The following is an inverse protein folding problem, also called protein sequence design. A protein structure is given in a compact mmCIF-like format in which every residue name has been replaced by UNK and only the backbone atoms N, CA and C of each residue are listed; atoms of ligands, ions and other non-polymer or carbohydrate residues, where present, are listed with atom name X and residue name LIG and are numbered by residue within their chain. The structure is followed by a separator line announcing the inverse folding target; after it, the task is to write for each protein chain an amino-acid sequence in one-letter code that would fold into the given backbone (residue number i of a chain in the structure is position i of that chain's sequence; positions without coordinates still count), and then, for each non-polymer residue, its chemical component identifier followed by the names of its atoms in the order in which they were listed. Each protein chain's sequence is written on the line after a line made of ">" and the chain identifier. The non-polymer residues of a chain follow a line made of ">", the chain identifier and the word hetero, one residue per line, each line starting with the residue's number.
data_IF_629341272404
#
_entry.id   IF_629341272404
#
_cell.length_a   1.000
_cell.length_b   1.000
_cell.length_c   1.000
_cell.angle_alpha   90.00
_cell.angle_beta   90.00
_cell.angle_gamma   90.00
#
_symmetry.space_group_name_H-M   'P 1'
#
loop_
_entity.id
_entity.type
_entity.pdbx_description
1 polymer ?
#
# COMPACT_ATOMS: atom_id res chain seq x y z
N UNK A 1 10.33 -3.08 30.05
CA UNK A 1 9.57 -4.01 28.56
C UNK A 1 10.60 -4.58 27.84
N UNK A 2 10.31 -5.64 27.13
CA UNK A 2 11.14 -6.61 26.31
C UNK A 2 11.34 -5.43 25.45
N UNK A 3 12.55 -5.36 24.69
CA UNK A 3 13.15 -4.28 23.57
C UNK A 3 12.94 -5.54 22.32
N UNK A 4 12.73 -4.68 21.38
CA UNK A 4 12.52 -5.43 19.92
C UNK A 4 14.37 -5.32 19.80
N UNK A 5 14.71 -6.99 19.39
CA UNK A 5 16.02 -7.16 18.41
C UNK A 5 16.32 -5.85 17.33
N UNK A 6 17.60 -5.99 17.34
CA UNK A 6 18.13 -5.30 15.71
C UNK A 6 17.36 -6.18 14.84
N UNK A 7 17.26 -7.48 15.02
CA UNK A 7 16.75 -7.99 13.58
C UNK A 7 15.31 -7.85 12.93
N UNK A 8 14.15 -7.57 14.15
CA UNK A 8 13.09 -7.24 14.08
C UNK A 8 13.14 -5.60 13.66
N UNK A 9 13.93 -4.90 13.80
CA UNK A 9 13.80 -3.54 13.62
C UNK A 9 14.11 -3.40 12.48
N UNK A 10 14.98 -4.27 11.77
CA UNK A 10 15.49 -4.42 10.19
C UNK A 10 14.31 -4.98 9.15
N UNK A 11 13.70 -6.11 10.28
CA UNK A 11 12.10 -6.38 9.45
C UNK A 11 11.35 -5.45 9.14
N UNK A 12 11.23 -4.79 10.00
CA UNK A 12 10.20 -3.40 10.14
C UNK A 12 10.77 -2.40 8.64
N UNK A 13 12.34 -1.96 8.38
CA UNK A 13 12.68 -1.10 7.71
C UNK A 13 12.55 -2.32 6.40
N UNK A 14 12.76 -3.15 5.96
CA UNK A 14 12.18 -3.96 4.96
C UNK A 14 11.29 -4.22 4.40
N UNK A 15 10.04 -4.30 5.21
CA UNK A 15 8.33 -4.58 5.33
C UNK A 15 8.71 -2.93 4.66
N UNK A 16 8.93 -1.95 5.30
CA UNK A 16 8.54 -0.22 4.90
C UNK A 16 9.25 -0.32 3.51
N UNK A 17 10.48 -0.55 3.11
CA UNK A 17 11.32 -0.61 1.89
C UNK A 17 10.18 -1.31 0.92
N UNK A 18 10.01 -2.53 1.24
CA UNK A 18 9.26 -3.17 -0.20
C UNK A 18 8.11 -2.84 -0.53
N UNK A 19 6.57 -2.51 0.68
CA UNK A 19 5.57 -1.32 0.35
C UNK A 19 6.15 -0.34 -0.31
N UNK A 20 6.92 1.08 0.16
CA UNK A 20 7.67 1.85 -0.66
C UNK A 20 7.93 2.33 -1.92
N UNK A 21 8.60 0.88 -2.08
CA UNK A 21 9.05 0.38 -3.71
C UNK A 21 8.06 0.20 -4.72
N UNK A 22 7.08 -0.34 -4.07
CA UNK A 22 5.81 -0.58 -4.70
C UNK A 22 4.74 0.48 -5.10
N UNK A 23 4.68 1.09 -3.93
CA UNK A 23 3.77 2.88 -3.99
C UNK A 23 4.46 3.17 -4.53
N UNK A 24 6.16 3.46 -4.93
CA UNK A 24 6.45 4.58 -5.76
C UNK A 24 6.51 4.12 -7.16
N UNK A 25 6.50 2.87 -7.60
CA UNK A 25 5.82 2.43 -8.90
C UNK A 25 4.18 2.10 -9.35
N UNK A 26 3.27 2.76 -7.90
CA UNK A 26 2.25 2.30 -8.10
C UNK A 26 1.59 3.56 -9.04
N UNK A 27 2.55 4.79 -8.84
CA UNK A 27 2.22 5.95 -10.11
C UNK A 27 1.98 5.28 -11.72
N UNK A 28 2.79 4.82 -12.07
CA UNK A 28 2.43 4.26 -13.76
C UNK A 28 1.64 3.53 -13.72
N UNK A 29 0.97 3.24 -13.12
CA UNK A 29 -0.19 1.67 -12.99
C UNK A 29 -1.75 2.10 -12.95
N UNK A 30 -2.34 3.06 -12.56
CA UNK A 30 -3.22 3.53 -12.43
C UNK A 30 -3.38 3.19 -10.57
N UNK A 31 -4.41 4.01 -10.10
CA UNK A 31 -4.83 4.22 -8.87
C UNK A 31 -5.22 3.03 -7.96
N UNK A 32 -6.05 2.65 -8.75
CA UNK A 32 -7.20 1.35 -7.71
C UNK A 32 -6.22 0.07 -7.48
N UNK A 33 -5.65 -0.79 -8.74
CA UNK A 33 -4.93 -1.77 -9.19
C UNK A 33 -3.72 -2.08 -9.10
N UNK A 34 -2.94 -0.76 -9.01
CA UNK A 34 -1.69 -0.33 -8.69
C UNK A 34 -1.46 -0.45 -7.37
N UNK A 35 -2.11 0.44 -6.45
CA UNK A 35 -2.24 0.64 -5.02
C UNK A 35 -2.61 -0.68 -4.60
N UNK A 36 -3.28 -1.92 -5.09
CA UNK A 36 -3.64 -3.27 -4.67
C UNK A 36 -2.78 -4.25 -4.86
N UNK A 37 -2.13 -3.94 -5.97
CA UNK A 37 -0.57 -4.49 -6.20
C UNK A 37 0.60 -4.19 -5.42
N UNK A 38 0.65 -2.92 -4.70
CA UNK A 38 1.67 -2.80 -3.60
C UNK A 38 1.23 -3.13 -2.07
N UNK A 39 0.07 -3.08 -1.73
CA UNK A 39 -0.49 -3.71 -0.84
C UNK A 39 -0.48 -4.95 -0.93
N UNK A 40 -0.82 -6.03 -1.70
CA UNK A 40 -0.14 -7.38 -1.78
C UNK A 40 1.36 -7.84 -1.76
N UNK A 41 2.11 -6.90 -2.06
CA UNK A 41 3.42 -7.26 -1.71
C UNK A 41 3.88 -6.99 -0.52
N UNK A 42 3.57 -5.58 0.06
CA UNK A 42 3.56 -5.24 1.66
C UNK A 42 3.09 -6.20 2.23
N UNK A 43 1.86 -6.65 2.29
CA UNK A 43 1.26 -8.27 2.55
C UNK A 43 2.56 -9.27 3.00
N UNK A 44 2.56 -9.48 1.92
CA UNK A 44 3.86 -10.55 1.63
C UNK A 44 5.18 -10.97 2.24
N UNK A 45 5.96 -9.48 2.28
CA UNK A 45 6.97 -9.43 2.88
C UNK A 45 6.81 -9.32 4.07
N UNK A 46 6.00 -8.79 5.13
CA UNK A 46 5.62 -9.04 6.50
C UNK A 46 5.16 -10.45 6.84
N UNK A 47 4.56 -11.33 5.92
CA UNK A 47 3.95 -12.46 6.04
C UNK A 47 5.14 -13.74 6.16
N UNK A 48 6.88 -13.17 5.45
CA UNK A 48 7.25 -13.73 4.93
C UNK A 48 8.87 -13.47 5.76
N UNK A 49 8.47 -12.34 6.85
CA UNK A 49 9.54 -11.93 7.26
C UNK A 49 9.12 -12.02 8.98
N UNK A 50 8.03 -12.80 9.00
CA UNK A 50 7.28 -13.04 10.44
C UNK A 50 8.15 -14.39 10.75
N UNK A 51 8.32 -15.38 9.81
CA UNK A 51 9.08 -16.68 9.97
C UNK A 51 8.21 -17.74 11.15
N UNK A 52 6.72 -17.20 10.64
CA UNK A 52 5.52 -17.96 11.31
C UNK A 52 4.98 -19.26 10.43
N UNK A 53 5.58 -20.15 10.52
CA UNK A 53 5.02 -21.13 9.40
C UNK A 53 3.29 -21.38 10.17
N UNK A 54 2.55 -21.45 10.47
CA UNK A 54 1.25 -21.31 11.43
C UNK A 54 0.59 -20.12 10.07
N UNK A 55 1.17 -19.24 9.93
CA UNK A 55 0.58 -18.07 8.88
C UNK A 55 0.96 -18.60 7.31
N UNK A 56 1.57 -19.15 6.65
CA UNK A 56 1.54 -19.46 5.68
C UNK A 56 0.51 -19.93 4.95
N UNK A 57 -0.26 -21.07 5.36
CA UNK A 57 -1.48 -21.25 4.88
C UNK A 57 -2.78 -20.57 4.20
N UNK A 58 -2.80 -19.36 5.43
CA UNK A 58 -3.70 -17.66 5.00
C UNK A 58 -3.10 -16.97 4.38
N UNK A 59 -1.35 -17.00 4.15
CA UNK A 59 -0.34 -15.85 3.74
C UNK A 59 -0.90 -15.30 2.51
N UNK A 60 -1.94 -15.82 1.31
CA UNK A 60 -2.30 -15.50 0.32
C UNK A 60 -3.61 -14.82 0.48
N UNK A 61 -4.41 -15.12 1.30
CA UNK A 61 -5.67 -14.95 2.10
C UNK A 61 -5.59 -13.25 3.05
N UNK A 62 -4.10 -13.65 3.62
CA UNK A 62 -3.84 -11.78 4.13
C UNK A 62 -3.47 -11.17 3.46
N UNK A 63 -2.70 -11.69 2.07
CA UNK A 63 -1.66 -10.81 1.23
C UNK A 63 -3.41 -10.23 0.18
N UNK A 64 -4.26 -11.23 -0.04
CA UNK A 64 -5.29 -10.35 -0.95
C UNK A 64 -6.30 -9.81 -0.21
N UNK A 65 -6.35 -9.60 1.07
CA UNK A 65 -7.17 -8.69 2.05
C UNK A 65 -6.70 -7.63 2.35
N UNK A 66 -5.04 -7.90 1.80
CA UNK A 66 -4.58 -6.68 2.46
C UNK A 66 -4.43 -5.62 0.84
N UNK A 67 -4.21 -6.56 -0.04
CA UNK A 67 -4.34 -5.90 -1.76
C UNK A 67 -5.35 -4.85 -1.84
N UNK A 68 -6.67 -5.74 -1.46
CA UNK A 68 -8.00 -5.56 -1.40
C UNK A 68 -7.98 -4.17 -0.19
N UNK A 69 -7.40 -3.75 0.86
CA UNK A 69 -7.47 -3.15 1.70
C UNK A 69 -7.11 -1.17 1.01
N UNK A 70 -5.84 -1.64 0.63
CA UNK A 70 -5.06 -0.72 -0.28
C UNK A 70 -5.60 -0.34 -1.08
N UNK A 71 -5.96 -1.21 -1.94
CA UNK A 71 -6.56 -0.71 -3.71
C UNK A 71 -7.86 0.33 -3.04
N UNK A 72 -8.63 -0.44 -2.23
CA UNK A 72 -9.56 0.03 -2.00
C UNK A 72 -9.69 2.09 -2.07
N UNK A 73 -8.91 2.37 -1.52
CA UNK A 73 -7.93 3.41 -1.27
C UNK A 73 -7.41 4.52 -2.09
N UNK A 74 -7.27 4.04 -4.12
CA UNK A 74 -7.15 3.79 -4.67
C UNK A 74 -7.92 5.37 -5.36
N UNK A 75 -9.32 4.55 -5.06
CA UNK A 75 -10.18 5.94 -5.59
C UNK A 75 -9.98 7.17 -4.96
N UNK A 76 -9.85 7.35 -3.96
CA UNK A 76 -9.27 8.59 -3.89
C UNK A 76 -8.22 9.65 -4.51
N UNK A 77 -8.68 10.61 -4.50
CA UNK A 77 -8.07 11.80 -5.51
C UNK A 77 -7.58 12.63 -4.63
N UNK A 78 -6.20 13.20 -4.71
CA UNK A 78 -5.36 13.52 -4.25
C UNK A 78 -4.25 15.22 -4.45
N UNK A 79 -4.66 15.26 -5.17
CA UNK A 79 -3.57 15.42 -6.49
C UNK A 79 -4.15 17.02 -6.01
N UNK A 80 -5.14 17.61 -6.17
CA UNK A 80 -5.43 19.25 -5.85
C UNK A 80 -5.07 19.24 -4.17
N UNK A 81 -4.80 18.27 -3.07
CA UNK A 81 -4.31 18.35 -1.80
C UNK A 81 -3.23 18.17 -1.39
N UNK A 82 -2.06 17.48 -2.96
CA UNK A 82 -0.97 18.11 -2.67
C UNK A 82 -0.52 19.28 -3.35
N UNK A 83 -1.43 19.96 -4.11
CA UNK A 83 -1.01 21.47 -4.68
C UNK A 83 -1.52 22.64 -3.77
N UNK A 84 -2.01 22.45 -1.85
CA UNK A 84 -2.43 23.53 -1.15
C UNK A 84 -0.83 23.07 -0.60
N UNK A 85 -0.14 22.07 -0.34
CA UNK A 85 1.32 21.99 0.05
C UNK A 85 2.51 23.29 -0.65
N UNK A 86 2.28 23.66 -1.70
CA UNK A 86 2.99 24.71 -2.11
C UNK A 86 3.00 25.72 -2.13
N UNK A 87 1.60 26.03 -1.43
CA UNK A 87 0.80 27.47 -0.99
C UNK A 87 2.25 28.36 -0.02
N UNK A 88 2.15 29.39 0.45
CA UNK A 88 2.63 30.21 1.02
C UNK A 88 2.05 30.82 1.77
N UNK A 89 0.35 30.52 1.99
CA UNK A 89 0.01 30.65 3.90
C UNK A 89 -0.07 29.47 4.35
N UNK A 90 0.01 29.67 5.58
CA UNK A 90 0.21 28.77 7.05
C UNK A 90 -1.11 28.09 6.75
N UNK A 91 -2.30 28.56 6.88
CA UNK A 91 -3.96 27.70 7.13
C UNK A 91 -4.03 26.79 5.91
N UNK A 92 -3.37 27.36 4.70
CA UNK A 92 -3.74 26.61 3.20
C UNK A 92 -2.47 25.35 3.52
N UNK A 93 -1.46 25.33 3.49
CA UNK A 93 -0.06 24.35 3.71
C UNK A 93 -0.98 23.57 4.47
N UNK A 94 -0.42 23.88 6.13
CA UNK A 94 -1.17 23.37 7.01
C UNK A 94 -2.46 22.52 6.67
N UNK A 95 -3.72 22.69 6.10
CA UNK A 95 -4.91 22.39 6.25
C UNK A 95 -4.19 21.26 4.68
N UNK A 96 -3.41 21.28 3.71
CA UNK A 96 -2.86 20.33 2.62
C UNK A 96 -1.92 19.02 3.58
N UNK A 97 -1.22 19.66 4.10
CA UNK A 97 -0.59 18.28 5.02
C UNK A 97 -1.03 17.53 5.76
N UNK A 98 -2.58 18.10 6.67
CA UNK A 98 -3.42 17.66 7.54
C UNK A 98 -4.05 16.56 6.57
N UNK A 99 -5.00 17.09 5.62
CA UNK A 99 -5.78 16.34 4.16
C UNK A 99 -4.65 14.73 3.64
N UNK A 100 -3.78 15.24 3.34
CA UNK A 100 -2.70 13.94 3.16
C UNK A 100 -2.71 13.07 4.49
N UNK A 101 -1.96 13.79 5.85
CA UNK A 101 -2.56 12.96 6.64
C UNK A 101 -3.75 11.93 6.44
N UNK A 102 -4.30 12.61 6.45
CA UNK A 102 -5.93 11.93 6.33
C UNK A 102 -6.10 10.83 5.29
N UNK A 103 -5.82 11.15 4.38
CA UNK A 103 -5.94 10.11 2.89
C UNK A 103 -4.88 8.84 3.10
N UNK A 104 -3.73 9.57 3.76
CA UNK A 104 -2.60 8.52 4.15
C UNK A 104 -3.11 7.31 4.86
N UNK A 105 -3.59 8.25 6.14
CA UNK A 105 -4.03 7.48 6.88
C UNK A 105 -5.50 6.69 6.31
N UNK A 106 -6.39 6.68 6.13
CA UNK A 106 -7.35 6.19 5.25
C UNK A 106 -6.80 4.52 3.95
N UNK A 107 -5.74 4.66 3.69
CA UNK A 107 -5.06 3.79 2.90
C UNK A 107 -4.51 2.91 3.82
N UNK A 108 -3.80 3.09 5.00
CA UNK A 108 -3.12 2.76 5.79
C UNK A 108 -4.16 1.58 6.91
N UNK A 109 -4.68 2.61 7.38
CA UNK A 109 -5.93 1.70 8.44
C UNK A 109 -6.71 0.78 7.33
N UNK A 110 -7.12 0.86 6.58
CA UNK A 110 -8.28 -0.29 5.74
C UNK A 110 -7.23 -1.38 4.99
N UNK A 111 -5.78 -1.19 4.80
CA UNK A 111 -5.25 -2.31 4.08
C UNK A 111 -4.79 -2.77 5.52
N UNK A 112 -4.12 -2.17 6.39
CA UNK A 112 -3.29 -2.98 7.23
C UNK A 112 -4.45 -4.00 8.10
N UNK A 113 -6.04 -2.89 8.57
CA UNK A 113 -6.93 -3.73 9.34
C UNK A 113 -7.61 -4.77 8.42
N UNK A 114 -7.69 -5.09 6.82
CA UNK A 114 -8.11 -6.02 6.96
C UNK A 114 -6.84 -6.90 6.43
N UNK A 115 -5.65 -7.13 6.43
CA UNK A 115 -4.63 -7.80 6.64
C UNK A 115 -4.27 -8.49 8.00
N UNK A 116 -4.44 -7.35 9.00
CA UNK A 116 -4.66 -8.08 10.63
C UNK A 116 -6.10 -9.09 11.00
N UNK A 117 -6.85 -8.54 10.82
CA UNK A 117 -7.94 -9.33 10.31
C UNK A 117 -8.14 -10.97 9.83
N UNK A 118 -7.14 -11.25 9.07
CA UNK A 118 -7.19 -12.37 8.08
C UNK A 118 -6.08 -13.06 9.33
N UNK A 119 -4.72 -12.34 10.01
CA UNK A 119 -3.93 -13.07 10.39
C UNK A 119 -5.19 -12.67 12.32
N UNK A 120 -5.72 -12.53 12.32
CA UNK A 120 -6.90 -13.11 13.10
C UNK A 120 -8.12 -13.53 13.60
N UNK A 121 -8.24 -14.38 11.72
CA UNK A 121 -8.84 -15.19 11.95
C UNK A 121 -7.73 -16.71 12.14
N UNK A 122 -8.96 -17.19 13.29
CA UNK A 122 -8.35 -18.82 13.68
C UNK A 122 -9.24 -19.66 13.87
N UNK A 123 -9.06 -21.07 13.68
CA UNK A 123 -10.19 -21.91 13.92
C UNK A 123 -11.23 -21.47 15.16
N UNK A 124 -10.67 -21.00 16.16
CA UNK A 124 -11.20 -20.86 17.54
C UNK A 124 -11.97 -19.37 17.46
N UNK A 125 -11.74 -18.34 16.54
CA UNK A 125 -12.37 -16.99 16.39
C UNK A 125 -11.76 -16.66 14.86
N UNK A 126 -13.38 -17.20 14.31
CA UNK A 126 -13.74 -17.20 12.68
C UNK A 126 -14.05 -15.71 12.31
N UNK A 127 -13.69 -15.27 11.53
CA UNK A 127 -14.05 -14.16 10.99
C UNK A 127 -15.10 -14.17 9.72
N UNK A 128 -16.27 -13.51 10.45
CA UNK A 128 -17.39 -13.30 9.42
C UNK A 128 -17.31 -12.18 7.79
N UNK A 129 -16.85 -12.72 6.95
CA UNK A 129 -16.15 -12.40 5.77
C UNK A 129 -17.39 -11.49 4.93
N UNK A 130 -18.48 -12.27 5.20
CA UNK A 130 -19.97 -11.55 4.44
C UNK A 130 -20.05 -9.94 5.16
N UNK A 131 -20.06 -10.16 6.87
CA UNK A 131 -20.64 -9.44 7.40
C UNK A 131 -19.87 -7.97 7.29
N UNK A 132 -18.51 -8.27 7.49
CA UNK A 132 -17.15 -7.45 6.64
C UNK A 132 -17.58 -6.78 5.88
N UNK A 133 -17.85 -7.55 4.84
CA UNK A 133 -18.36 -6.85 3.32
C UNK A 133 -19.17 -6.00 3.22
N UNK A 134 -20.45 -6.31 4.07
CA UNK A 134 -21.70 -6.09 4.13
C UNK A 134 -21.31 -4.98 5.04
N UNK A 135 -20.87 -4.32 5.89
CA UNK A 135 -20.86 -3.00 7.03
C UNK A 135 -19.69 -2.42 6.14
N UNK A 136 -18.78 -2.59 5.44
CA UNK A 136 -17.95 -1.65 4.82
C UNK A 136 -18.87 -0.89 3.98
N UNK A 137 -18.94 -1.74 2.85
CA UNK A 137 -20.07 -1.60 1.65
C UNK A 137 -21.01 -0.16 2.34
N UNK A 138 -21.90 -0.58 3.16
CA UNK A 138 -22.56 0.01 3.92
C UNK A 138 -22.40 1.49 4.54
N UNK A 139 -21.36 1.31 5.10
CA UNK A 139 -20.74 2.37 5.97
C UNK A 139 -19.83 3.08 4.90
N UNK A 140 -19.09 2.84 3.96
CA UNK A 140 -19.02 3.74 2.44
C UNK A 140 -20.24 4.42 2.01
N UNK A 141 -20.96 3.88 1.48
CA UNK A 141 -22.58 4.84 0.79
C UNK A 141 -22.72 5.52 2.11
N UNK A 142 -22.99 5.04 3.24
CA UNK A 142 -23.76 6.24 4.24
C UNK A 142 -22.98 7.44 4.44
N UNK A 143 -21.47 7.21 4.64
CA UNK A 143 -20.70 8.53 5.12
C UNK A 143 -20.66 9.02 3.71
N UNK A 144 -20.39 8.65 1.92
CA UNK A 144 -20.50 9.52 1.44
C UNK A 144 -21.74 10.03 0.98
N UNK A 145 -23.21 9.66 1.09
CA UNK A 145 -24.53 10.56 0.73
C UNK A 145 -24.43 11.36 1.88
N UNK A 146 -24.20 11.14 2.82
CA UNK A 146 -24.24 12.16 4.60
C UNK A 146 -23.25 12.77 4.31
N UNK A 147 -22.35 13.14 4.35
CA UNK A 147 -21.09 13.98 4.79
C UNK A 147 -20.67 14.61 3.17
N UNK A 148 -21.10 13.88 2.16
CA UNK A 148 -20.87 14.58 0.72
C UNK A 148 -21.08 15.16 0.26
N UNK A 149 -22.97 14.45 0.31
CA UNK A 149 -23.79 15.07 -1.25
C UNK A 149 -24.30 16.26 -0.25
N UNK A 150 -25.20 15.42 1.19
CA UNK A 150 -26.12 16.40 1.80
C UNK A 150 -25.05 17.62 2.51
N UNK A 151 -24.10 16.80 3.29
CA UNK A 151 -23.67 18.20 3.83
C UNK A 151 -22.91 19.18 3.42
N UNK A 152 -22.11 18.71 2.25
CA UNK A 152 -21.05 19.75 1.27
C UNK A 152 -20.13 19.87 2.23
N UNK A 153 -19.73 18.58 2.77
CA UNK A 153 -18.23 18.49 2.71
C UNK A 153 -16.82 18.42 2.22
N UNK A 154 -16.54 18.77 1.61
CA UNK A 154 -15.60 18.09 0.36
C UNK A 154 -14.53 18.57 0.55
N UNK A 155 -13.44 17.83 0.21
CA UNK A 155 -11.86 18.01 0.15
C UNK A 155 -11.02 18.30 -0.80
N UNK A 156 -11.46 17.57 -2.02
CA UNK A 156 -10.81 17.72 -3.32
C UNK A 156 -11.51 18.51 -4.52
N UNK A 157 -12.62 19.58 -4.24
CA UNK A 157 -12.92 19.88 -5.19
C UNK A 157 -11.57 20.67 -6.03
N UNK A 158 -11.95 20.89 -7.99
CA UNK A 158 -13.34 20.16 -8.42
C UNK A 158 -13.34 18.03 -8.69
N UNK A 159 -12.11 17.99 -8.11
CA UNK A 159 -12.29 16.14 -7.98
C UNK A 159 -13.19 15.69 -7.48
N UNK A 160 -13.36 13.73 -7.82
CA UNK A 160 -13.55 13.29 -6.98
C UNK A 160 -13.33 13.32 -5.31
N UNK A 161 -14.66 12.95 -4.65
CA UNK A 161 -14.65 13.03 -3.48
C UNK A 161 -14.79 11.29 -2.65
N UNK A 162 -14.40 10.73 -3.54
CA UNK A 162 -14.29 9.42 -2.92
C UNK A 162 -13.51 9.04 -1.84
N UNK A 163 -12.80 10.02 -1.34
CA UNK A 163 -12.18 9.86 0.10
C UNK A 163 -13.50 9.33 1.55
N UNK A 164 -14.50 10.10 1.33
CA UNK A 164 -15.73 10.07 2.05
C UNK A 164 -16.31 8.83 2.40
N UNK A 165 -16.41 7.67 0.91
CA UNK A 165 -16.17 6.83 0.72
C UNK A 165 -15.73 5.62 1.44
N UNK A 166 -13.79 6.07 1.23
CA UNK A 166 -13.02 5.67 2.34
C UNK A 166 -13.29 5.52 3.61
N UNK A 167 -13.20 7.08 3.86
CA UNK A 167 -13.49 7.44 5.24
C UNK A 167 -15.02 6.43 5.89
N UNK A 168 -15.62 6.48 5.33
CA UNK A 168 -17.25 5.49 5.81
C UNK A 168 -16.47 3.94 5.78
N UNK A 169 -15.82 3.42 4.88
CA UNK A 169 -14.95 2.11 5.51
C UNK A 169 -14.23 2.29 6.28
N UNK A 170 -13.58 2.87 6.39
CA UNK A 170 -12.67 3.05 7.42
C UNK A 170 -13.16 2.77 8.66
N UNK A 171 -14.20 4.00 9.29
CA UNK A 171 -15.40 3.54 10.31
C UNK A 171 -15.94 2.51 10.25
N UNK A 172 -16.14 1.87 9.45
CA UNK A 172 -16.81 0.49 9.59
C UNK A 172 -16.34 -0.44 10.19
N UNK A 173 -14.97 -0.47 8.93
CA UNK A 173 -14.10 -1.54 9.33
C UNK A 173 -13.35 -0.95 11.42
N UNK A 174 -13.24 -0.09 11.70
CA UNK A 174 -12.45 0.45 12.90
C UNK A 174 -13.82 -0.10 14.06
N UNK A 175 -15.18 0.33 13.25
CA UNK A 175 -16.56 0.00 14.33
C UNK A 175 -16.74 -2.04 14.60
N UNK A 176 -16.62 -2.32 13.28
CA UNK A 176 -16.61 -3.93 13.28
C UNK A 176 -15.11 -4.60 14.49
N UNK A 177 -14.03 -3.93 14.35
CA UNK A 177 -12.54 -4.33 15.01
C UNK A 177 -13.06 -4.45 16.25
N UNK A 178 -13.92 -3.10 17.01
CA UNK A 178 -13.69 -2.81 18.31
C UNK A 178 -14.83 -3.54 18.51
N UNK A 179 -16.49 -3.73 18.38
CA UNK A 179 -17.09 -4.60 18.43
C UNK A 179 -16.86 -6.36 18.46
N UNK A 180 -15.94 -6.41 17.85
CA UNK A 180 -15.86 -8.12 17.55
C UNK A 180 -14.69 -8.03 18.57
N UNK A 181 -13.92 -7.24 19.21
CA UNK A 181 -12.60 -7.54 20.15
C UNK A 181 -11.49 -7.79 19.50
N UNK A 182 -11.09 -7.31 18.19
CA UNK A 182 -9.80 -7.85 17.00
C UNK A 182 -9.27 -6.44 17.69
N UNK A 183 -8.31 -6.47 18.95
CA UNK A 183 -7.87 -5.67 19.11
C UNK A 183 -6.38 -5.35 18.25
N UNK A 184 -5.92 -7.02 18.40
CA UNK A 184 -4.41 -6.49 17.37
C UNK A 184 -4.69 -6.45 15.39
N UNK A 185 -5.88 -6.64 14.94
CA UNK A 185 -6.09 -6.25 14.35
C UNK A 185 -6.00 -4.58 14.07
N UNK A 186 -7.01 -4.03 15.09
CA UNK A 186 -7.30 -2.96 15.07
C UNK A 186 -6.04 -2.24 14.95
N UNK A 187 -4.93 -2.67 16.40
CA UNK A 187 -3.55 -2.09 15.89
C UNK A 187 -2.83 -2.14 14.75
N UNK A 188 -2.90 -2.83 14.21
CA UNK A 188 -2.18 -3.15 12.40
C UNK A 188 -3.00 -1.52 11.77
N UNK A 189 -4.13 -1.84 12.15
CA UNK A 189 -4.80 -0.84 11.57
C UNK A 189 -4.39 0.50 11.84
N UNK A 190 -4.01 0.91 12.79
CA UNK A 190 -3.80 2.06 13.58
C UNK A 190 -2.53 2.39 13.14
N UNK A 191 -1.48 1.48 13.27
CA UNK A 191 0.03 2.33 13.13
C UNK A 191 0.08 1.89 11.91
N UNK A 192 -0.37 1.20 10.69
CA UNK A 192 -0.58 1.22 9.64
C UNK A 192 -0.88 2.90 8.96
N UNK A 193 -2.33 3.22 9.62
CA UNK A 193 -2.55 4.53 9.21
C UNK A 193 -2.11 5.03 9.41
N UNK A 194 -1.62 5.67 10.58
CA UNK A 194 -0.40 6.74 11.47
C UNK A 194 0.25 6.58 10.41
N UNK A 195 1.22 5.48 10.27
CA UNK A 195 2.30 5.55 9.32
C UNK A 195 2.10 5.82 7.75
N UNK A 196 1.19 6.07 7.14
CA UNK A 196 0.81 6.08 6.28
C UNK A 196 0.58 7.50 6.07
N UNK A 197 -0.42 8.05 6.72
CA UNK A 197 -0.61 9.53 6.68
C UNK A 197 0.45 10.40 7.30
N UNK A 198 1.28 9.89 8.12
CA UNK A 198 2.34 10.88 8.38
C UNK A 198 3.82 10.77 7.43
N UNK A 199 3.44 9.40 6.61
CA UNK A 199 4.33 9.11 5.11
C UNK A 199 3.58 10.16 4.24
N UNK A 200 2.87 10.44 4.29
CA UNK A 200 2.08 11.00 2.66
C UNK A 200 2.67 12.45 2.91
N UNK A 201 2.22 12.62 4.03
CA UNK A 201 1.93 14.80 4.90
C UNK A 201 3.66 14.62 4.66
N UNK A 202 4.34 14.00 5.47
CA UNK A 202 6.08 14.30 5.38
C UNK A 202 6.75 13.89 3.80
N UNK A 203 6.02 13.22 3.10
CA UNK A 203 6.45 12.93 1.73
C UNK A 203 5.73 14.25 0.72
N UNK A 204 4.77 14.99 0.73
CA UNK A 204 4.58 15.93 0.58
C UNK A 204 5.31 16.92 0.66
N UNK A 205 6.12 17.29 2.32
CA UNK A 205 6.86 18.34 2.48
C UNK A 205 8.45 18.03 2.13
N UNK A 206 8.58 17.16 1.87
CA UNK A 206 10.23 16.51 0.60
C UNK A 206 9.72 17.22 -0.52
N UNK A 207 8.56 16.25 -0.85
CA UNK A 207 8.42 16.90 -2.69
C UNK A 207 8.72 18.21 -2.41
N UNK A 208 7.84 19.29 -1.96
CA UNK A 208 7.77 20.91 -2.02
C UNK A 208 9.77 21.31 -1.78
N UNK A 209 10.41 20.77 -1.00
CA UNK A 209 11.79 21.10 -0.79
C UNK A 209 12.86 20.33 -1.71
N UNK A 210 12.35 19.30 -2.16
CA UNK A 210 13.14 18.98 -2.96
C UNK A 210 13.10 19.94 -4.73
N UNK A 211 11.66 20.39 -5.07
CA UNK A 211 11.18 20.79 -6.05
C UNK A 211 12.28 22.25 -5.65
N UNK A 212 11.98 23.48 -4.67
CA UNK A 212 12.26 24.25 -4.21
C UNK A 212 14.18 24.04 -4.59
N UNK A 213 15.00 22.80 -3.84
CA UNK A 213 16.02 23.14 -4.26
C UNK A 213 16.45 22.22 -5.76
N UNK A 214 15.85 22.38 -6.80
CA UNK A 214 15.86 21.66 -8.08
C UNK A 214 16.48 20.27 -8.11
N UNK A 215 16.34 19.49 -7.02
CA UNK A 215 16.91 18.53 -6.68
C UNK A 215 16.76 17.40 -8.43
N UNK A 216 17.55 17.18 -9.37
CA UNK A 216 16.99 16.23 -10.23
C UNK A 216 16.42 15.15 -10.27
N UNK A 217 15.46 15.15 -9.82
CA UNK A 217 14.97 13.64 -8.94
C UNK A 217 13.36 13.48 -9.55
N UNK A 218 12.74 12.55 -9.66
CA UNK A 218 10.97 12.66 -9.62
C UNK A 218 10.81 12.40 -7.98
N UNK A 219 10.71 14.14 -7.78
CA UNK A 219 9.93 14.07 -6.29
C UNK A 219 8.55 13.88 -6.03
N UNK A 220 7.77 13.58 -6.98
CA UNK A 220 6.23 12.94 -7.02
C UNK A 220 6.43 11.71 -6.38
N UNK A 221 7.76 10.65 -6.89
CA UNK A 221 7.94 9.29 -6.47
C UNK A 221 8.47 9.22 -5.07
N UNK A 222 9.10 10.17 -4.69
CA UNK A 222 9.76 11.05 -3.26
C UNK A 222 8.67 10.55 -2.34
N UNK A 223 7.41 11.54 -2.45
CA UNK A 223 6.37 11.49 -1.74
C UNK A 223 5.27 10.36 -1.76
N UNK A 224 5.16 9.44 -2.80
CA UNK A 224 4.80 8.07 -2.71
C UNK A 224 5.72 6.76 -2.33
N UNK A 225 6.71 7.36 -2.66
CA UNK A 225 7.79 6.31 -1.94
C UNK A 225 7.55 6.78 0.15
N UNK A 226 7.75 7.64 0.33
CA UNK A 226 7.37 8.01 1.94
C UNK A 226 6.77 7.19 2.67
N UNK A 227 4.85 7.50 1.69
CA UNK A 227 3.73 6.87 2.34
C UNK A 227 3.45 5.31 2.11
N UNK A 228 3.83 4.62 1.39
CA UNK A 228 4.58 3.36 1.52
C UNK A 228 5.26 2.80 2.14
N UNK A 229 6.50 3.71 2.59
CA UNK A 229 7.96 3.30 3.85
C UNK A 229 6.82 3.21 5.10
N UNK A 230 6.20 4.60 5.22
CA UNK A 230 5.82 4.72 6.67
C UNK A 230 4.67 3.94 6.73
N UNK A 231 4.05 3.76 5.88
CA UNK A 231 2.71 2.80 5.83
C UNK A 231 2.93 1.58 6.33
N UNK A 232 3.84 0.64 5.10
CA UNK A 232 4.53 -0.75 5.61
C UNK A 232 4.78 -0.94 7.08
N UNK A 233 6.00 -0.05 7.43
CA UNK A 233 6.77 -0.07 8.68
C UNK A 233 5.80 0.08 10.12
N UNK A 234 4.78 1.19 9.66
CA UNK A 234 3.84 1.10 10.71
C UNK A 234 2.89 -0.26 10.94
N UNK A 235 3.13 -1.05 9.59
CA UNK A 235 1.83 -2.05 9.60
C UNK A 235 2.77 -3.27 10.29
N UNK A 236 4.53 -3.62 9.56
CA UNK A 236 5.10 -4.36 10.36
C UNK A 236 4.86 -4.72 11.60
N UNK A 237 5.34 -3.21 12.24
CA UNK A 237 5.68 -2.82 13.60
C UNK A 237 4.48 -3.12 14.55
N UNK A 238 3.37 -2.97 13.83
CA UNK A 238 2.08 -3.65 14.85
C UNK A 238 1.76 -4.76 14.78
N UNK A 239 2.05 -5.67 13.52
CA UNK A 239 2.33 -6.89 13.38
C UNK A 239 3.65 -7.85 14.55
N UNK A 240 4.72 -7.11 14.59
CA UNK A 240 5.68 -8.06 14.95
C UNK A 240 5.77 -7.40 16.69
N UNK A 241 4.40 -6.71 17.33
CA UNK A 241 4.21 -6.05 18.33
C UNK A 241 3.28 -6.67 19.10
N UNK A 242 2.40 -7.47 18.60
CA UNK A 242 1.22 -7.86 18.93
C UNK A 242 1.15 -9.33 19.17
N UNK A 243 0.08 -10.01 19.69
CA UNK A 243 0.03 -11.19 20.16
C UNK A 243 -0.76 -11.91 19.44
N UNK A 244 -0.44 -13.08 18.37
CA UNK A 244 -1.32 -13.76 17.70
C UNK A 244 -1.94 -15.16 18.35
N UNK A 245 -3.02 -15.58 18.27
CA UNK A 245 -3.10 -16.87 18.74
C UNK A 245 -2.24 -18.08 17.79
N UNK A 246 -2.08 -19.26 18.40
CA UNK A 246 -1.47 -20.27 17.52
C UNK A 246 -2.52 -21.18 16.78
N UNK A 247 -2.92 -21.10 15.78
CA UNK A 247 -3.90 -21.84 14.96
C UNK A 247 -3.03 -23.35 14.98
N UNK A 248 -3.61 -24.32 15.48
CA UNK A 248 -2.85 -25.76 15.53
C UNK A 248 -3.22 -26.64 14.50
N UNK A 249 -4.36 -26.05 13.78
CA UNK A 249 -5.10 -26.67 12.91
C UNK A 249 -5.17 -25.70 11.48
N UNK A 250 -4.58 -24.99 10.97
CA UNK A 250 -4.85 -24.29 9.76
C UNK A 250 -3.95 -25.14 8.43
N UNK A 251 -5.12 -25.96 7.97
CA UNK A 251 -5.17 -26.24 6.78
C UNK A 251 -5.48 -25.71 5.78
N UNK A 252 -5.15 -25.61 4.36
CA UNK A 252 -5.48 -25.13 3.06
C UNK A 252 -6.45 -25.66 2.67
N UNK A 253 -7.79 -25.05 2.43
CA UNK A 253 -8.58 -25.51 2.03
C UNK A 253 -9.23 -24.62 0.51
N UNK A 254 -9.34 -25.11 -0.50
CA UNK A 254 -9.90 -24.79 -1.42
C UNK A 254 -11.15 -23.81 -1.82
N UNK A 255 -11.64 -24.12 -0.66
CA UNK A 255 -13.01 -22.83 -0.48
C UNK A 255 -12.12 -21.86 0.22
N UNK A 256 -11.25 -21.58 0.75
CA UNK A 256 -10.35 -20.31 1.10
C UNK A 256 -9.90 -19.93 0.40
N UNK A 257 -9.32 -20.97 -0.50
CA UNK A 257 -7.93 -20.21 -1.40
C UNK A 257 -7.90 -19.89 -2.58
N UNK A 258 -8.99 -20.43 -3.32
CA UNK A 258 -9.09 -20.10 -4.84
C UNK A 258 -9.26 -18.56 -5.28
N UNK A 259 -10.25 -17.89 -4.36
CA UNK A 259 -10.90 -16.49 -4.56
C UNK A 259 -9.63 -15.86 -4.07
N UNK A 260 -8.95 -15.93 -2.79
CA UNK A 260 -7.71 -14.91 -2.87
C UNK A 260 -6.68 -15.23 -3.82
N UNK A 261 -6.53 -16.70 -4.36
CA UNK A 261 -5.11 -16.76 -4.74
C UNK A 261 -5.25 -16.19 -6.33
N UNK A 262 -6.41 -16.23 -7.19
CA UNK A 262 -6.88 -16.10 -8.16
C UNK A 262 -6.62 -14.21 -8.06
N UNK A 263 -7.52 -14.02 -7.14
CA UNK A 263 -7.79 -12.54 -7.16
C UNK A 263 -6.15 -11.69 -6.79
N UNK A 264 -5.37 -12.58 -5.83
CA UNK A 264 -3.98 -11.40 -5.83
C UNK A 264 -2.72 -11.91 -6.76
N UNK A 265 -2.83 -13.20 -7.17
CA UNK A 265 -1.91 -13.52 -8.60
C UNK A 265 -2.35 -12.89 -10.20
N UNK A 266 -3.55 -13.19 -10.35
CA UNK A 266 -4.10 -12.88 -11.92
C UNK A 266 -5.25 -11.77 -11.95
N UNK A 267 -5.84 -11.45 -11.14
CA UNK A 267 -6.66 -10.54 -11.15
C UNK A 267 -6.37 -9.31 -10.98
N UNK A 268 -5.93 -9.15 -9.97
CA UNK A 268 -4.68 -7.24 -10.10
C UNK A 268 -4.11 -6.94 -10.95
N UNK A 269 -3.13 -7.91 -10.92
CA UNK A 269 -2.22 -7.76 -12.37
C UNK A 269 -2.92 -7.46 -13.74
N UNK A 270 -3.25 -8.49 -13.97
CA UNK A 270 -4.47 -8.32 -15.19
C UNK A 270 -5.07 -7.41 -15.48
N UNK A 271 -5.78 -6.14 -14.63
CA UNK A 271 -6.12 -5.31 -14.37
C UNK A 271 -5.07 -4.11 -14.68
N UNK A 272 -3.99 -4.32 -14.36
CA UNK A 272 -2.63 -3.48 -14.43
C UNK A 272 -2.83 -3.56 -15.82
N UNK A 273 -2.19 -5.51 -16.35
CA UNK A 273 -2.19 -5.10 -17.76
C UNK A 273 -2.58 -4.27 -18.76
N UNK A 274 -4.22 -4.34 -18.75
CA UNK A 274 -5.20 -4.32 -19.41
C UNK A 274 -5.47 -3.01 -19.25
N UNK A 275 -4.58 -2.00 -18.35
CA UNK A 275 -5.15 -0.74 -18.14
C UNK A 275 -3.89 0.41 -18.64
N UNK A 276 -3.00 -0.45 -18.53
CA UNK A 276 -1.64 0.35 -18.90
C UNK A 276 -0.34 0.14 -20.09
N UNK A 277 -1.36 -1.00 -20.46
CA UNK A 277 -0.48 -1.63 -21.91
C UNK A 277 -1.14 -1.42 -23.41
N UNK A 278 -1.86 -0.46 -23.35
CA UNK A 278 -2.60 0.07 -23.74
C UNK A 278 -1.78 0.97 -25.20
N UNK A 279 -1.71 0.79 -26.77
CA UNK A 279 -1.18 1.24 -27.47
C UNK A 279 -1.36 2.74 -27.67
N UNK A 280 -2.32 3.79 -27.27
CA UNK A 280 -1.85 4.81 -27.32
C UNK A 280 -1.31 5.77 -26.14
N UNK A 281 -0.71 4.72 -24.84
CA UNK A 281 -0.46 5.37 -23.80
C UNK A 281 1.13 5.40 -23.89
N UNK A 282 1.63 3.98 -24.53
CA UNK A 282 2.71 3.33 -24.77
C UNK A 282 3.61 4.34 -25.93
N UNK A 283 2.89 4.59 -27.16
CA UNK A 283 2.98 5.11 -28.45
C UNK A 283 4.25 5.88 -28.23
N UNK A 284 3.54 7.64 -27.15
CA UNK A 284 4.23 8.50 -26.55
C UNK A 284 5.71 7.72 -25.96
N UNK A 285 6.19 7.06 -25.68
CA UNK A 285 7.67 6.34 -24.73
C UNK A 285 8.30 5.94 -26.10
N UNK A 286 7.80 4.97 -27.09
CA UNK A 286 8.79 4.44 -27.50
C UNK A 286 8.64 5.26 -28.86
N UNK A 287 8.00 6.30 -29.50
CA UNK A 287 8.65 6.68 -30.54
C UNK A 287 10.18 7.94 -30.17
N UNK A 288 9.56 7.94 -28.63
CA UNK A 288 10.60 9.14 -27.92
C UNK A 288 12.37 7.87 -28.52
N UNK A 289 12.25 6.57 -28.10
CA UNK A 289 13.34 5.74 -27.80
C UNK A 289 13.66 4.95 -28.78
N UNK A 290 13.06 4.78 -30.16
CA UNK A 290 13.54 4.29 -30.99
C UNK A 290 12.90 5.04 -32.54
N UNK A 291 13.50 4.62 -33.49
CA UNK A 291 13.37 5.25 -35.09
C UNK A 291 12.86 3.68 -35.92
N UNK A 292 11.69 3.82 -36.41
CA UNK A 292 11.43 3.14 -37.08
C UNK A 292 9.58 2.77 -37.09
N UNK A 293 9.04 1.15 -37.28
CA UNK A 293 8.03 0.83 -36.41
C UNK A 293 7.96 0.89 -35.68
N UNK A 294 7.54 1.70 -34.57
CA UNK A 294 6.83 1.48 -33.43
C UNK A 294 5.45 0.89 -33.01
N UNK A 295 4.68 0.57 -33.97
CA UNK A 295 3.66 -0.42 -33.89
C UNK A 295 3.71 -1.83 -33.41
N UNK A 296 4.89 -2.71 -34.65
CA UNK A 296 5.38 -4.06 -33.81
C UNK A 296 6.22 -3.99 -32.41
N UNK A 297 6.67 -3.18 -32.24
CA UNK A 297 7.73 -3.00 -30.57
C UNK A 297 6.83 -2.58 -29.66
N UNK A 298 5.54 -1.96 -29.83
CA UNK A 298 3.79 -2.05 -28.64
C UNK A 298 3.59 -3.07 -28.79
N UNK A 299 3.40 -4.06 -29.53
CA UNK A 299 2.84 -5.41 -29.62
C UNK A 299 3.10 -6.50 -29.05
N UNK A 300 4.83 -6.20 -29.36
CA UNK A 300 5.50 -6.96 -28.31
C UNK A 300 5.65 -6.71 -27.14
N UNK A 301 5.35 -5.79 -26.35
CA UNK A 301 5.58 -4.98 -25.43
C UNK A 301 4.33 -5.79 -24.80
N UNK A 302 3.43 -5.26 -25.71
CA UNK A 302 2.12 -5.83 -24.83
C UNK A 302 1.88 -7.71 -24.52
N UNK A 303 2.58 -8.77 -25.25
CA UNK A 303 2.85 -9.75 -25.16
C UNK A 303 3.37 -10.17 -24.41
N UNK A 304 4.91 -9.88 -24.20
CA UNK A 304 6.13 -9.90 -23.64
C UNK A 304 5.08 -9.94 -22.14
N UNK A 305 4.51 -8.82 -21.31
CA UNK A 305 4.18 -8.14 -20.41
C UNK A 305 2.50 -9.22 -19.83
N UNK A 306 1.84 -9.89 -20.80
CA UNK A 306 0.82 -10.98 -20.89
C UNK A 306 1.32 -12.27 -20.77
N UNK A 307 2.37 -12.51 -21.74
CA UNK A 307 3.16 -13.93 -21.43
C UNK A 307 4.18 -13.98 -19.65
N UNK A 308 4.43 -12.75 -19.46
CA UNK A 308 5.42 -13.17 -18.41
C UNK A 308 4.28 -12.77 -17.13
N UNK A 309 2.86 -12.52 -17.12
CA UNK A 309 1.87 -12.69 -16.05
C UNK A 309 1.79 -14.09 -16.29
N UNK A 310 0.73 -14.37 -17.38
CA UNK A 310 -0.04 -16.19 -16.76
C UNK A 310 1.07 -17.18 -16.93
N UNK A 311 2.19 -17.41 -17.28
CA UNK A 311 2.77 -18.36 -17.10
C UNK A 311 3.74 -18.11 -15.70
N UNK A 312 4.03 -17.32 -14.55
CA UNK A 312 3.76 -17.49 -13.16
C UNK A 312 2.95 -18.14 -12.71
N UNK A 313 1.50 -17.64 -12.90
CA UNK A 313 0.37 -17.95 -12.22
C UNK A 313 -0.37 -18.84 -12.68
N UNK A 314 -0.17 -19.58 -13.80
CA UNK A 314 -0.46 -21.06 -13.96
C UNK A 314 0.10 -21.91 -13.08
N UNK A 315 1.22 -21.62 -12.74
CA UNK A 315 2.68 -22.51 -12.19
C UNK A 315 2.00 -22.22 -10.55
N UNK A 316 1.96 -21.22 -10.32
CA UNK A 316 1.72 -21.16 -8.95
C UNK A 316 0.33 -21.83 -8.31
N UNK A 317 -0.71 -21.66 -9.11
CA UNK A 317 -2.16 -22.38 -8.93
C UNK A 317 -1.61 -23.24 -8.93
N UNK A 318 -0.87 -24.37 -10.09
CA UNK A 318 -0.63 -25.59 -9.96
C UNK A 318 -0.14 -26.20 -8.38
N UNK A 319 0.54 -25.43 -8.38
CA UNK A 319 1.71 -25.50 -6.82
C UNK A 319 0.83 -25.52 -5.74
N UNK A 320 -0.09 -24.77 -5.38
CA UNK A 320 -1.11 -24.39 -4.42
C UNK A 320 -2.39 -25.64 -4.17
N UNK A 321 -2.61 -26.06 -6.12
CA UNK A 321 -3.17 -27.10 -6.09
C UNK A 321 -3.17 -28.81 -5.26
N UNK A 322 -1.58 -28.74 -5.47
CA UNK A 322 -1.17 -29.92 -4.78
C UNK A 322 -0.89 -29.65 -3.43
N UNK A 323 -1.29 -28.74 -2.82
CA UNK A 323 -1.33 -28.50 -0.91
C UNK A 323 -2.86 -28.39 -0.41
N UNK A 324 -3.67 -27.99 -1.27
CA UNK A 324 -5.20 -28.10 -1.38
C UNK A 324 -5.72 -29.68 -0.72
N UNK A 325 -5.11 -30.29 -1.52
CA UNK A 325 -5.64 -31.99 -1.77
C UNK A 325 -5.08 -32.57 -1.01
N UNK A 326 -3.74 -33.12 -0.71
CA UNK A 326 -3.22 -33.98 -0.07
C UNK A 326 -2.50 -33.68 1.71
N UNK A 327 -3.37 -34.64 2.49
CA UNK A 327 -2.72 -34.91 3.43
C UNK A 327 -2.25 -33.69 4.55
N UNK A 328 -3.02 -32.75 4.92
CA UNK A 328 -2.83 -31.83 6.06
C UNK A 328 -1.06 -31.31 6.10
N UNK A 329 -0.74 -31.46 4.35
CA UNK A 329 0.71 -31.09 4.59
C UNK A 329 0.68 -29.28 5.04
N UNK A 330 1.96 -28.88 5.59
CA UNK A 330 2.34 -27.60 5.60
C UNK A 330 2.88 -27.01 4.76
N UNK A 331 1.83 -25.70 4.30
CA UNK A 331 2.69 -24.92 3.17
C UNK A 331 4.03 -24.33 3.68
N UNK A 332 4.58 -24.80 2.47
CA UNK A 332 6.36 -24.42 2.52
C UNK A 332 6.45 -22.83 2.64
N UNK A 333 7.29 -22.77 3.05
CA UNK A 333 8.09 -21.26 3.10
C UNK A 333 8.57 -20.51 2.05
N UNK A 334 8.88 -21.75 0.89
CA UNK A 334 9.43 -21.65 -0.65
C UNK A 334 8.55 -21.24 -1.45
N UNK A 335 7.44 -21.57 -1.31
CA UNK A 335 6.35 -21.62 -2.00
C UNK A 335 5.48 -19.91 -1.46
N UNK A 336 5.44 -19.67 -0.27
CA UNK A 336 5.53 -18.07 -0.34
C UNK A 336 6.29 -17.25 -1.16
N UNK A 337 7.56 -17.66 -0.23
CA UNK A 337 9.17 -16.92 -1.38
C UNK A 337 8.49 -16.92 -2.45
N UNK A 338 8.40 -17.56 -3.27
CA UNK A 338 8.32 -17.56 -4.93
C UNK A 338 7.37 -17.07 -5.77
N UNK A 339 6.07 -16.84 -4.49
CA UNK A 339 5.15 -15.99 -5.09
C UNK A 339 5.57 -14.41 -4.89
N UNK A 340 5.81 -14.22 -3.73
CA UNK A 340 6.53 -12.58 -3.30
C UNK A 340 7.83 -12.34 -4.23
N UNK A 341 8.69 -13.06 -5.25
CA UNK A 341 10.02 -12.71 -5.74
C UNK A 341 9.56 -12.49 -7.17
N UNK A 342 8.00 -13.19 -7.37
CA UNK A 342 7.89 -13.24 -8.70
C UNK A 342 6.75 -12.06 -8.59
N UNK A 343 5.50 -12.05 -7.93
CA UNK A 343 4.72 -11.00 -8.16
C UNK A 343 5.44 -9.52 -8.07
N UNK A 344 6.40 -9.50 -6.93
CA UNK A 344 7.13 -8.12 -6.86
C UNK A 344 7.84 -7.86 -8.37
N UNK A 345 8.58 -9.15 -8.94
CA UNK A 345 9.26 -8.82 -9.82
C UNK A 345 8.49 -8.86 -11.20
N UNK A 346 7.40 -9.23 -10.69
CA UNK A 346 6.54 -8.68 -12.20
C UNK A 346 5.81 -7.53 -11.96
N UNK A 347 5.74 -7.09 -11.10
CA UNK A 347 5.54 -5.78 -11.08
C UNK A 347 6.17 -4.46 -10.99
N UNK A 348 7.97 -4.80 -11.16
CA UNK A 348 8.84 -3.95 -11.42
C UNK A 348 9.32 -4.13 -12.53
N UNK A 349 8.83 -5.18 -13.16
CA UNK A 349 9.28 -5.97 -15.00
C UNK A 349 7.99 -4.95 -15.92
N UNK A 350 6.71 -4.96 -15.23
CA UNK A 350 5.55 -4.23 -15.59
C UNK A 350 6.46 -2.13 -16.02
N UNK A 351 6.87 -1.74 -14.60
CA UNK A 351 7.24 -0.64 -14.94
C UNK A 351 8.09 -0.17 -16.27
N UNK A 352 9.36 -1.05 -16.21
CA UNK A 352 10.00 -1.08 -17.00
C UNK A 352 9.99 -1.17 -18.22
N UNK A 353 8.67 -2.36 -18.50
CA UNK A 353 8.24 -1.97 -19.79
C UNK A 353 6.98 -0.48 -20.51
N UNK A 354 6.54 -0.38 -19.52
CA UNK A 354 5.97 1.20 -19.67
C UNK A 354 6.50 2.06 -19.82
N UNK A 355 7.39 2.38 -18.87
CA UNK A 355 8.50 3.21 -18.92
C UNK A 355 9.60 3.27 -20.23
N UNK A 356 9.57 1.98 -20.88
CA UNK A 356 10.80 2.16 -21.47
C UNK A 356 12.65 2.43 -20.86
N UNK A 357 12.50 2.21 -20.22
CA UNK A 357 13.97 2.43 -19.29
C UNK A 357 14.46 1.27 -19.90
N UNK A 358 14.35 0.04 -20.05
CA UNK A 358 15.45 -0.94 -20.78
C UNK A 358 15.91 -0.55 -21.88
N UNK A 359 15.69 0.80 -22.72
CA UNK A 359 16.37 1.90 -24.24
C UNK A 359 16.79 2.29 -23.41
N UNK A 360 16.93 3.04 -22.58
CA UNK A 360 17.43 4.49 -21.94
C UNK A 360 17.85 4.65 -20.31
N UNK A 361 18.32 5.36 -19.68
CA UNK A 361 18.96 5.51 -18.87
C UNK A 361 18.06 6.80 -17.66
N UNK A 362 17.24 7.31 -19.02
CA UNK A 362 16.64 9.28 -17.98
C UNK A 362 15.69 8.76 -17.39
N UNK A 363 15.56 7.97 -16.23
CA UNK A 363 14.75 7.35 -15.22
C UNK A 363 15.49 6.58 -13.84
N UNK A 364 16.07 7.48 -13.26
CA UNK A 364 17.20 6.74 -12.57
C UNK A 364 16.56 5.75 -11.64
N UNK A 365 15.53 6.27 -11.28
CA UNK A 365 14.45 5.98 -9.86
C UNK A 365 14.02 4.03 -10.77
N UNK A 366 14.07 3.77 -11.18
CA UNK A 366 13.86 2.39 -12.20
C UNK A 366 14.58 1.70 -11.62
N UNK A 367 16.16 1.86 -11.83
CA UNK A 367 17.23 1.03 -11.67
C UNK A 367 17.17 1.14 -9.58
N UNK A 368 17.23 2.06 -9.16
CA UNK A 368 16.63 2.04 -7.64
C UNK A 368 15.69 1.45 -6.77
N UNK A 369 14.97 1.10 -8.42
CA UNK A 369 13.40 -0.41 -7.50
C UNK A 369 13.66 -1.62 -7.97
N UNK A 370 15.09 -1.70 -8.82
CA UNK A 370 15.63 -2.88 -8.69
C UNK A 370 16.50 -3.34 -7.79
N UNK A 371 17.46 -2.07 -6.83
CA UNK A 371 18.62 -2.55 -6.31
C UNK A 371 17.71 -2.46 -5.00
N UNK A 372 16.27 -1.68 -4.25
CA UNK A 372 15.85 -1.77 -3.40
C UNK A 372 14.97 -3.60 -3.25
N UNK A 373 14.93 -4.39 -4.59
CA UNK A 373 14.29 -5.12 -4.67
C UNK A 373 15.24 -6.29 -4.06
N UNK A 374 16.47 -6.47 -4.91
CA UNK A 374 17.54 -6.87 -4.53
C UNK A 374 18.09 -6.76 -2.81
N UNK A 375 18.45 -5.62 -2.21
CA UNK A 375 18.38 -5.70 -0.71
C UNK A 375 17.68 -6.22 -0.15
N UNK A 376 16.05 -6.48 -0.46
CA UNK A 376 15.02 -6.91 0.32
C UNK A 376 15.34 -8.40 -0.18
N UNK A 377 15.39 -8.94 -1.55
CA UNK A 377 15.62 -10.29 -1.40
C UNK A 377 16.97 -10.75 -0.16
N UNK A 378 17.83 -10.15 -0.34
CA UNK A 378 19.16 -10.55 0.36
C UNK A 378 19.21 -10.50 1.51
N UNK A 379 18.55 -9.13 2.35
CA UNK A 379 17.77 -9.25 4.12
C UNK A 379 17.08 -10.03 4.52
N UNK A 380 15.93 -10.49 3.88
CA UNK A 380 14.70 -11.02 4.27
C UNK A 380 15.12 -12.65 4.92
N UNK A 381 15.73 -13.50 3.77
CA UNK A 381 16.70 -14.80 5.09
C UNK A 381 17.24 -14.46 6.13
N UNK A 382 17.94 -13.35 6.35
CA UNK A 382 19.19 -13.35 7.06
C UNK A 382 18.09 -13.09 8.68
N UNK A 383 17.24 -12.40 8.72
CA UNK A 383 16.70 -11.82 9.66
C UNK A 383 15.84 -12.60 10.64
N UNK A 384 15.82 -12.99 11.41
CA UNK A 384 15.08 -13.64 12.85
C UNK A 384 14.09 -13.17 13.48
N UNK A 385 12.96 -12.37 13.40
CA UNK A 385 11.69 -11.41 13.83
C UNK A 385 11.75 -12.14 15.27
N UNK A 386 11.75 -11.61 16.36
CA UNK A 386 11.56 -11.85 17.34
C UNK A 386 9.77 -10.95 18.11
N UNK A 387 8.69 -11.56 18.02
CA UNK A 387 7.37 -11.07 18.64
C UNK A 387 7.31 -10.46 20.06
N UNK A 388 7.35 -9.72 20.39
CA UNK A 388 7.15 -8.52 21.79
C UNK A 388 5.64 -7.80 22.26
N UNK A 389 5.11 -8.71 22.61
CA UNK A 389 3.68 -8.03 23.23
C UNK A 389 3.90 -6.92 23.86
N UNK A 390 2.78 -5.60 23.46
CA UNK A 390 2.40 -4.49 24.05
C UNK A 390 1.17 -4.85 23.81
N UNK A 391 0.57 -4.52 25.02
CA UNK A 391 -0.91 -4.36 24.89
C UNK A 391 -1.87 -3.43 24.14
N UNK A 392 -2.59 -3.42 24.12
CA UNK A 392 -3.52 -1.58 23.42
C UNK A 392 -3.77 -0.68 23.92
N UNK A 393 -3.26 0.16 23.93
CA UNK A 393 -3.36 1.39 24.54
C UNK A 393 -3.61 2.40 23.72
N UNK A 394 -5.33 2.93 23.63
CA UNK A 394 -6.17 3.94 23.06
C UNK A 394 -5.67 5.20 23.52
N UNK A 395 -5.20 5.33 24.49
CA UNK A 395 -5.01 6.86 24.97
C UNK A 395 -3.41 6.87 24.37
N UNK A 396 -2.37 6.19 24.65
CA UNK A 396 -1.21 6.18 24.03
C UNK A 396 -1.33 6.86 22.46
N UNK A 397 -2.48 5.75 21.70
CA UNK A 397 -2.46 6.19 19.90
C UNK A 397 -3.16 7.77 19.77
N UNK A 398 -3.61 7.89 20.68
CA UNK A 398 -4.88 9.21 20.38
C UNK A 398 -3.59 10.46 20.55
N UNK A 399 -2.22 10.24 21.49
CA UNK A 399 -1.42 11.18 22.04
C UNK A 399 -0.44 10.89 20.66
N UNK A 400 -0.03 10.08 19.99
CA UNK A 400 0.82 9.98 19.01
C UNK A 400 -0.21 10.52 18.16
N UNK A 401 -0.97 10.56 17.73
CA UNK A 401 -2.09 11.52 16.89
C UNK A 401 -1.74 12.87 16.98
N UNK A 402 -2.05 13.40 17.82
CA UNK A 402 -1.62 14.78 18.25
C UNK A 402 -0.38 14.82 18.01
N UNK A 403 0.88 14.03 18.58
CA UNK A 403 2.01 14.76 18.54
C UNK A 403 2.39 14.84 16.86
N UNK A 404 1.80 14.03 15.76
CA UNK A 404 1.80 14.13 14.45
C UNK A 404 1.00 15.26 13.93
N UNK A 405 0.17 15.67 14.78
CA UNK A 405 -0.78 16.81 14.29
C UNK A 405 0.31 17.97 14.57
N UNK A 406 0.82 18.41 15.65
CA UNK A 406 1.57 19.31 16.01
C UNK A 406 2.78 19.37 15.00
N UNK A 407 3.26 18.46 15.16
CA UNK A 407 4.35 18.02 13.76
C UNK A 407 4.58 18.46 12.83
N UNK A 408 3.27 17.86 11.65
CA UNK A 408 2.79 18.60 10.64
C UNK A 408 2.46 20.02 10.73
N UNK A 409 2.38 20.74 12.03
CA UNK A 409 2.15 21.94 11.71
C UNK A 409 3.42 22.89 12.42
N UNK A 410 4.36 22.47 12.21
CA UNK A 410 6.19 22.81 12.29
C UNK A 410 6.27 22.60 10.99
N UNK A 411 6.36 21.54 10.34
CA UNK A 411 6.29 21.27 8.79
C UNK A 411 6.30 22.46 7.83
N UNK A 412 4.36 22.45 8.21
CA UNK A 412 3.70 23.79 7.39
C UNK A 412 4.72 25.11 7.68
N UNK A 413 4.98 25.05 8.92
CA UNK A 413 5.65 26.77 9.09
C UNK A 413 7.00 26.75 8.34
N UNK A 414 7.71 25.23 8.42
CA UNK A 414 8.95 25.44 7.66
C UNK A 414 8.59 25.63 6.08
N UNK A 415 7.82 25.31 5.58
CA UNK A 415 7.36 25.10 4.17
C UNK A 415 7.17 26.38 3.90
N UNK A 416 6.34 27.20 4.32
CA UNK A 416 5.95 28.26 4.08
C UNK A 416 7.03 29.34 3.87
N UNK A 417 8.33 29.01 4.88
CA UNK A 417 9.47 30.02 4.71
C UNK A 417 10.88 29.70 4.18
N UNK A 418 10.72 28.45 3.42
CA UNK A 418 11.29 28.20 2.64
C UNK A 418 11.22 28.62 0.85
N UNK A 419 9.99 28.86 0.33
CA UNK A 419 10.13 29.48 -0.84
C UNK A 419 8.88 30.72 -1.11
N UNK A 420 9.29 31.34 -1.94
CA UNK A 420 8.10 32.04 -2.65
C UNK A 420 6.67 31.23 -3.56
N UNK A 421 6.17 32.16 -4.00
CA UNK A 421 4.71 31.33 -5.09
C UNK A 421 5.41 30.25 -6.12
N UNK A 422 4.69 29.13 -6.07
CA UNK A 422 5.19 27.83 -6.97
C UNK A 422 4.32 27.72 -7.75
N UNK A 423 4.33 26.87 -8.66
CA UNK A 423 3.72 26.54 -10.39
C UNK A 423 2.92 25.66 -9.52
N UNK A 424 1.34 25.50 -9.97
CA UNK A 424 0.83 24.01 -9.49
C UNK A 424 0.03 23.97 -7.73
N UNK A 425 0.54 26.19 -7.31
CA UNK A 425 -0.11 26.00 -5.76
C UNK A 425 -1.06 26.25 -5.44
N UNK A 426 -2.67 25.44 -5.11
CA UNK A 426 -3.90 25.77 -4.77
C UNK A 426 -3.83 26.83 -3.66
N UNK A 427 -5.07 26.89 -3.81
CA UNK A 427 -5.81 27.82 -2.43
C UNK A 427 -7.03 27.37 -1.96
N UNK A 428 -7.43 27.55 -0.80
CA UNK A 428 -8.72 27.13 -0.53
C UNK A 428 -9.46 28.08 0.45
N UNK A 429 -9.00 28.62 1.55
CA UNK A 429 -9.22 29.65 2.16
C UNK A 429 -8.39 31.15 1.47
N UNK A 430 -9.22 32.39 1.70
CA UNK A 430 -8.72 33.21 1.25
C UNK A 430 -8.27 34.41 2.82
N UNK A 431 -7.39 34.91 2.47
CA UNK A 431 -6.83 35.48 3.85
C UNK A 431 -7.08 36.85 3.44
N UNK A 432 -8.49 37.52 3.57
CA UNK A 432 -9.04 38.95 3.69
C UNK A 432 -7.81 39.69 4.22
#
# INVERSE_FOLDING_TARGET
>A
MKQLNKDTWLAVLIAGMALATAWAIRGQFGHEQGAAWAGGIGSLSILLLSGRKDWYPKAIKAAFAGAVGWGLGGMMSYGAVVGYGRGIEFINVYYGLLMLLVIGGLYGFIGGGLFGLVLADTSENKVKWHRVVTELTVGGVIFYYFIIEQLGIKMTPPRSEAWGVCAGIGLALMYYLVRTGQKNALRVAIFSGLGGGFGFAFGNFLQVLGNVAQVPFNMWNVMEYSLGFFGGAGMAYATFTATWAEDKKTVLKNSNLMIPLVGLVLVIPFFVWQQSFIAKDLQPTIQRLVEGDTAGIIRIVQWVAFIALILPVVVWIRKFATYTDRLDLPVPSSLIKEVFIGYFGLYILYTILITGSFLSFYRVEQFLYIANFAVILWATPRLTVTFVDRPFASAKYGYMLIGVILFIALLALVAINTHGEMPGMNRRFELN
#
